data_IF_515301134525
#
_entry.id   IF_515301134525
#
_cell.length_a   1.000
_cell.length_b   1.000
_cell.length_c   1.000
_cell.angle_alpha   90.00
_cell.angle_beta   90.00
_cell.angle_gamma   90.00
#
_symmetry.space_group_name_H-M   'P 1'
#
loop_
_entity.id
_entity.type
_entity.pdbx_description
1 polymer ?
#
# COMPACT_ATOMS: atom_id res chain seq x y z
N UNK A 1 17.81 0.04 18.33
CA UNK A 1 17.25 0.38 19.66
C UNK A 1 16.41 -0.87 19.32
N UNK A 2 16.32 -2.04 20.61
CA UNK A 2 15.78 -3.51 20.75
C UNK A 2 14.05 -2.87 20.38
N UNK A 3 13.47 -3.87 20.23
CA UNK A 3 12.17 -3.92 19.15
C UNK A 3 11.46 -4.83 19.82
N UNK A 4 9.89 -4.61 20.34
CA UNK A 4 8.69 -6.26 20.26
C UNK A 4 9.37 -6.75 18.91
N UNK A 5 9.30 -8.42 19.21
CA UNK A 5 9.11 -9.49 17.79
C UNK A 5 7.68 -10.03 18.54
N UNK A 6 7.11 -9.31 19.06
CA UNK A 6 5.50 -9.58 19.19
C UNK A 6 5.09 -10.13 20.61
N UNK A 7 3.90 -10.21 21.60
CA UNK A 7 3.43 -10.72 22.05
C UNK A 7 2.40 -11.56 22.16
N UNK A 8 1.87 -12.37 22.69
CA UNK A 8 0.50 -13.11 22.77
C UNK A 8 -0.28 -12.26 24.17
N UNK A 9 -1.38 -11.69 24.28
CA UNK A 9 -2.51 -11.50 25.29
C UNK A 9 -3.78 -11.29 24.53
N UNK A 10 -4.59 -11.42 25.22
CA UNK A 10 -6.56 -11.56 25.12
C UNK A 10 -6.78 -10.22 25.34
N UNK A 11 -6.63 -9.83 24.57
CA UNK A 11 -7.81 -8.08 24.20
C UNK A 11 -7.67 -7.10 23.89
N UNK A 12 -8.15 -6.03 22.71
CA UNK A 12 -8.42 -4.66 22.79
C UNK A 12 -8.52 -4.21 21.85
N UNK A 13 -9.11 -3.58 21.04
CA UNK A 13 -8.96 -3.22 19.64
C UNK A 13 -8.81 -1.56 20.02
N UNK A 14 -8.70 -1.06 18.62
CA UNK A 14 -8.11 0.13 18.58
C UNK A 14 -9.09 0.85 17.17
N UNK A 15 -9.54 2.46 17.17
CA UNK A 15 -10.09 3.18 16.33
C UNK A 15 -9.99 3.86 15.61
N UNK A 16 -9.69 4.52 13.88
CA UNK A 16 -8.51 5.08 13.55
C UNK A 16 -9.87 6.73 13.04
N UNK A 17 -9.36 7.46 13.08
CA UNK A 17 -10.29 8.92 12.37
C UNK A 17 -9.32 8.98 11.16
N UNK A 18 -10.39 9.91 10.42
CA UNK A 18 -9.88 9.99 8.84
C UNK A 18 -10.27 11.51 8.76
N UNK A 19 -8.38 12.53 8.64
CA UNK A 19 -8.69 13.86 8.19
C UNK A 19 -8.47 14.57 6.54
N UNK A 20 -9.59 15.58 6.17
CA UNK A 20 -10.06 15.69 4.85
C UNK A 20 -8.93 16.76 4.14
N UNK A 21 -7.96 17.05 3.52
CA UNK A 21 -7.03 18.13 2.89
C UNK A 21 -8.23 18.34 1.44
N UNK A 22 -7.98 20.15 1.88
CA UNK A 22 -8.31 20.72 0.54
C UNK A 22 -7.26 21.06 -0.58
N UNK A 23 -8.10 20.82 -1.85
CA UNK A 23 -7.55 21.28 -3.40
C UNK A 23 -7.34 22.49 -3.59
N UNK A 24 -6.26 23.07 -3.99
CA UNK A 24 -5.28 24.06 -4.58
C UNK A 24 -6.32 24.17 -5.89
N UNK A 25 -6.19 25.30 -6.60
CA UNK A 25 -6.98 25.17 -8.11
C UNK A 25 -6.26 25.83 -9.13
N UNK A 26 -5.14 24.90 -9.73
CA UNK A 26 -4.53 25.07 -10.91
C UNK A 26 -6.17 25.73 -11.95
N UNK A 27 -5.10 26.42 -12.74
CA UNK A 27 -6.07 26.72 -14.01
C UNK A 27 -6.06 25.81 -15.09
N UNK A 28 -7.11 24.62 -15.03
CA UNK A 28 -7.06 23.90 -15.76
C UNK A 28 -8.22 23.95 -16.90
N UNK A 29 -8.21 23.98 -17.97
CA UNK A 29 -9.27 24.49 -19.35
C UNK A 29 -10.41 22.85 -18.56
N UNK A 30 -10.97 23.44 -18.60
CA UNK A 30 -12.66 22.91 -18.39
C UNK A 30 -13.25 22.31 -19.56
N UNK A 31 -13.11 21.21 -19.80
CA UNK A 31 -14.06 20.65 -20.47
C UNK A 31 -15.80 19.39 -20.07
N UNK A 32 -16.49 19.78 -20.54
CA UNK A 32 -17.60 18.88 -20.30
C UNK A 32 -18.43 18.33 -21.27
N UNK A 33 -19.74 17.42 -21.02
CA UNK A 33 -20.51 17.42 -21.89
C UNK A 33 -21.60 18.15 -21.29
N UNK A 34 -21.92 18.31 -20.54
CA UNK A 34 -22.68 19.44 -19.82
C UNK A 34 -22.48 20.63 -19.75
N UNK A 35 -23.40 21.74 -20.08
CA UNK A 35 -23.47 22.96 -20.17
C UNK A 35 -23.18 23.39 -18.86
N UNK A 36 -22.14 24.73 -18.63
CA UNK A 36 -21.81 25.15 -17.31
C UNK A 36 -21.55 26.78 -17.61
N UNK A 37 -21.95 27.34 -16.63
CA UNK A 37 -21.39 28.95 -16.79
C UNK A 37 -20.65 29.72 -17.48
N UNK A 38 -20.36 29.97 -18.72
CA UNK A 38 -19.56 31.11 -19.56
C UNK A 38 -18.80 29.70 -20.34
N UNK A 39 -19.33 28.41 -20.54
CA UNK A 39 -19.12 27.64 -21.39
C UNK A 39 -19.45 28.01 -22.67
N UNK A 40 -18.32 27.55 -24.15
CA UNK A 40 -18.76 28.08 -25.63
C UNK A 40 -19.37 26.64 -26.05
N UNK A 41 -20.37 26.40 -26.36
CA UNK A 41 -20.99 25.05 -27.39
C UNK A 41 -20.19 24.67 -28.38
N UNK A 42 -19.59 23.26 -28.48
CA UNK A 42 -18.89 23.09 -30.16
C UNK A 42 -18.98 21.37 -30.12
N UNK A 43 -19.75 21.19 -31.48
CA UNK A 43 -19.88 19.82 -32.49
C UNK A 43 -18.55 19.31 -32.65
N UNK A 44 -18.18 18.04 -32.25
CA UNK A 44 -17.23 17.04 -33.05
C UNK A 44 -18.60 16.17 -33.26
N UNK A 45 -17.57 15.19 -34.94
CA UNK A 45 -18.75 14.49 -35.36
C UNK A 45 -17.10 12.87 -34.92
N UNK A 46 -17.28 11.67 -34.67
CA UNK A 46 -16.87 10.45 -34.30
C UNK A 46 -16.80 9.80 -35.78
N UNK A 47 -15.81 9.13 -36.00
CA UNK A 47 -15.60 7.95 -36.50
C UNK A 47 -16.88 7.85 -37.40
N UNK A 48 -18.15 7.45 -36.83
CA UNK A 48 -19.18 6.82 -36.80
C UNK A 48 -20.02 7.91 -37.53
N UNK A 49 -19.72 9.17 -38.17
CA UNK A 49 -19.70 10.67 -38.02
C UNK A 49 -21.16 11.15 -37.35
N UNK A 50 -21.25 10.58 -35.88
CA UNK A 50 -22.47 11.32 -35.11
C UNK A 50 -21.95 12.39 -34.59
N UNK A 51 -22.93 13.16 -34.37
CA UNK A 51 -22.76 14.67 -33.72
C UNK A 51 -22.62 14.36 -31.94
N UNK A 52 -21.98 14.92 -31.78
CA UNK A 52 -21.45 15.02 -30.04
C UNK A 52 -20.96 16.57 -29.91
N UNK A 53 -21.75 16.71 -28.66
CA UNK A 53 -21.43 18.38 -27.44
C UNK A 53 -20.39 18.33 -26.91
N UNK A 54 -19.86 19.29 -26.76
CA UNK A 54 -18.90 19.60 -25.90
C UNK A 54 -18.89 21.47 -25.57
N UNK A 55 -18.77 21.29 -24.06
CA UNK A 55 -18.48 22.78 -23.53
C UNK A 55 -17.12 22.93 -23.26
N UNK A 56 -16.71 23.82 -23.73
CA UNK A 56 -15.72 24.52 -22.95
C UNK A 56 -15.26 26.07 -23.02
N UNK A 57 -14.56 26.80 -21.73
CA UNK A 57 -14.59 27.67 -21.43
C UNK A 57 -13.63 28.39 -22.32
N UNK A 58 -12.76 28.13 -23.51
CA UNK A 58 -11.78 28.74 -24.07
C UNK A 58 -11.65 27.78 -25.44
N UNK A 59 -11.46 28.17 -26.78
CA UNK A 59 -10.45 27.35 -28.10
C UNK A 59 -9.49 26.92 -27.47
N UNK A 60 -9.28 25.38 -27.78
CA UNK A 60 -7.79 24.83 -27.32
C UNK A 60 -6.36 25.33 -28.16
N UNK A 61 -5.28 26.24 -27.66
CA UNK A 61 -4.31 26.08 -28.77
C UNK A 61 -3.68 24.79 -29.52
N UNK A 62 -3.01 24.94 -30.69
CA UNK A 62 -2.68 24.07 -31.44
C UNK A 62 -1.22 23.53 -30.93
N UNK A 63 -1.58 22.43 -30.20
CA UNK A 63 -0.43 21.41 -30.21
C UNK A 63 0.10 21.26 -28.43
N UNK A 64 -0.03 20.29 -27.91
CA UNK A 64 1.12 20.27 -27.08
C UNK A 64 2.30 19.60 -27.58
N UNK A 65 3.38 20.12 -27.38
CA UNK A 65 4.77 20.04 -27.81
C UNK A 65 4.99 18.47 -27.71
N UNK A 66 4.84 17.90 -26.15
CA UNK A 66 5.04 16.81 -25.61
C UNK A 66 4.33 15.79 -25.62
N UNK A 67 3.51 15.21 -26.58
CA UNK A 67 2.26 14.38 -25.57
C UNK A 67 2.37 13.45 -24.66
N UNK A 68 3.69 12.62 -24.93
CA UNK A 68 4.26 11.39 -24.45
C UNK A 68 5.05 11.63 -23.52
N UNK A 69 5.36 12.74 -22.98
CA UNK A 69 6.14 13.24 -21.82
C UNK A 69 5.73 12.52 -20.62
N UNK A 70 4.02 12.85 -20.46
CA UNK A 70 3.20 12.51 -18.83
C UNK A 70 2.81 11.04 -18.89
N UNK A 71 3.32 10.37 -20.07
CA UNK A 71 2.89 8.63 -20.04
C UNK A 71 4.10 7.98 -19.53
N UNK A 72 5.39 8.54 -20.19
CA UNK A 72 6.80 7.81 -19.40
C UNK A 72 6.98 8.60 -18.36
N UNK A 73 6.52 9.31 -17.56
CA UNK A 73 6.40 10.03 -16.02
C UNK A 73 5.54 8.96 -15.19
N UNK A 74 4.05 8.63 -16.05
CA UNK A 74 3.14 7.73 -15.17
C UNK A 74 4.02 6.46 -15.42
N UNK A 75 4.72 5.71 -16.86
CA UNK A 75 4.97 4.45 -16.50
C UNK A 75 5.83 4.49 -15.94
N UNK A 76 7.39 4.86 -15.32
CA UNK A 76 8.50 4.86 -14.31
C UNK A 76 7.37 4.98 -13.17
N UNK A 77 6.35 6.24 -12.80
CA UNK A 77 5.75 5.94 -11.36
C UNK A 77 4.98 4.80 -10.71
N UNK A 78 4.69 3.95 -12.00
CA UNK A 78 4.17 2.29 -12.18
C UNK A 78 5.11 1.24 -11.87
N UNK A 79 6.57 1.77 -11.70
CA UNK A 79 7.43 0.60 -12.24
C UNK A 79 8.48 0.81 -10.73
N UNK A 80 8.27 2.16 -10.03
CA UNK A 80 8.99 2.17 -9.44
C UNK A 80 8.38 1.16 -7.89
N UNK A 81 7.09 0.93 -7.28
CA UNK A 81 6.29 0.64 -6.40
C UNK A 81 6.58 -1.10 -6.74
N UNK A 82 6.37 -1.65 -7.73
CA UNK A 82 6.39 -2.93 -7.82
C UNK A 82 7.78 -3.01 -7.90
N UNK A 83 8.62 -2.48 -8.40
CA UNK A 83 10.29 -3.15 -7.75
C UNK A 83 10.16 -2.89 -6.37
N UNK A 84 10.43 -1.68 -5.45
CA UNK A 84 10.44 -1.63 -4.32
C UNK A 84 9.44 -2.59 -3.37
N UNK A 85 8.22 -2.99 -4.04
CA UNK A 85 7.69 -4.27 -3.67
C UNK A 85 8.18 -5.72 -3.46
N UNK A 86 9.14 -5.81 -4.95
CA UNK A 86 10.01 -6.88 -4.88
C UNK A 86 11.03 -7.10 -4.18
N UNK A 87 11.79 -5.64 -3.59
CA UNK A 87 12.72 -6.26 -3.40
C UNK A 87 12.35 -6.29 -1.50
N UNK A 88 11.01 -5.55 -1.72
CA UNK A 88 11.24 -5.72 0.41
C UNK A 88 10.62 -6.85 0.71
N UNK A 89 9.98 -7.49 -0.43
CA UNK A 89 9.24 -8.97 0.07
C UNK A 89 10.38 -10.26 -0.40
N UNK A 90 11.21 -10.09 -0.96
CA UNK A 90 12.55 -11.15 -1.20
C UNK A 90 13.50 -10.90 0.19
N UNK A 91 13.06 -11.67 0.68
CA UNK A 91 14.22 -12.17 2.29
C UNK A 91 15.41 -13.11 1.80
N UNK A 92 16.45 -12.77 2.36
CA UNK A 92 17.82 -13.58 2.30
C UNK A 92 18.39 -13.53 3.54
N UNK A 93 18.30 -13.91 4.10
CA UNK A 93 19.11 -14.22 5.57
C UNK A 93 20.18 -15.05 5.70
N UNK A 94 21.07 -14.77 6.19
CA UNK A 94 22.62 -14.60 6.15
C UNK A 94 22.63 -14.61 8.21
N UNK A 95 23.79 -15.70 8.29
CA UNK A 95 24.17 -15.74 9.49
C UNK A 95 24.84 -14.74 10.21
N UNK A 96 24.50 -14.26 11.30
CA UNK A 96 25.31 -13.38 12.06
C UNK A 96 26.78 -13.62 12.46
N UNK A 97 27.55 -12.60 12.47
CA UNK A 97 29.09 -12.86 12.87
C UNK A 97 28.86 -12.46 14.51
N UNK A 98 29.39 -13.59 15.00
CA UNK A 98 29.64 -13.82 16.42
C UNK A 98 30.89 -12.99 17.04
N UNK A 99 31.26 -11.85 16.98
CA UNK A 99 31.95 -10.82 17.19
C UNK A 99 31.20 -10.03 18.40
N UNK A 100 30.56 -10.84 19.50
CA UNK A 100 29.90 -10.06 20.37
C UNK A 100 30.00 -10.85 21.30
N UNK A 101 29.36 -10.71 22.58
CA UNK A 101 28.86 -11.75 23.86
C UNK A 101 28.07 -12.87 23.72
N UNK A 102 28.74 -13.78 23.44
CA UNK A 102 27.33 -14.93 23.07
C UNK A 102 27.13 -15.91 24.20
N UNK A 103 27.42 -15.03 25.14
CA UNK A 103 26.72 -15.73 26.51
C UNK A 103 25.10 -15.84 26.81
N UNK A 104 24.44 -17.45 26.73
CA UNK A 104 23.52 -17.35 26.83
C UNK A 104 22.93 -17.55 28.66
N UNK A 105 21.49 -16.14 28.40
CA UNK A 105 21.26 -15.86 29.88
C UNK A 105 19.71 -17.30 29.78
N UNK A 106 19.75 -17.72 31.08
CA UNK A 106 18.16 -18.14 31.03
C UNK A 106 18.67 -17.79 32.78
N UNK A 107 17.47 -16.45 33.13
CA UNK A 107 17.47 -16.23 34.63
C UNK A 107 15.52 -16.85 34.76
N UNK A 108 15.47 -17.62 35.64
CA UNK A 108 14.49 -18.48 36.27
C UNK A 108 13.93 -17.79 37.15
N UNK A 109 13.09 -16.54 37.67
CA UNK A 109 12.88 -15.77 38.83
C UNK A 109 11.65 -16.30 39.14
N UNK A 110 10.72 -16.59 38.35
CA UNK A 110 9.52 -17.82 38.73
C UNK A 110 9.12 -18.98 39.23
N UNK A 111 10.61 -19.94 39.06
CA UNK A 111 10.85 -21.22 39.24
C UNK A 111 9.97 -22.38 38.43
N UNK A 112 9.96 -21.51 37.17
CA UNK A 112 9.15 -22.36 35.98
C UNK A 112 9.62 -23.54 35.51
N UNK A 113 10.96 -23.75 35.67
CA UNK A 113 11.72 -24.68 34.91
C UNK A 113 12.76 -25.40 36.39
N UNK A 114 12.85 -26.56 35.76
CA UNK A 114 13.84 -27.47 36.51
C UNK A 114 15.22 -27.77 36.13
N UNK A 115 16.26 -28.06 36.56
CA UNK A 115 17.73 -28.57 36.34
C UNK A 115 17.85 -28.66 35.15
N UNK A 116 16.95 -30.26 34.33
CA UNK A 116 16.67 -30.61 33.49
C UNK A 116 16.11 -29.70 32.11
N UNK A 117 15.28 -29.00 32.42
CA UNK A 117 14.67 -27.76 32.05
C UNK A 117 15.71 -26.77 31.16
N UNK A 118 16.71 -26.30 32.11
CA UNK A 118 17.13 -25.39 32.03
C UNK A 118 19.01 -26.13 31.08
N UNK A 119 18.82 -27.15 31.63
CA UNK A 119 20.02 -28.21 30.04
C UNK A 119 19.18 -28.07 28.94
N UNK A 120 18.33 -28.32 29.01
CA UNK A 120 17.56 -28.31 27.83
C UNK A 120 17.07 -27.24 26.88
N UNK A 121 17.41 -26.00 27.48
CA UNK A 121 17.18 -24.95 26.95
C UNK A 121 18.32 -24.36 26.37
N UNK A 122 19.22 -25.02 27.57
CA UNK A 122 20.66 -24.35 27.24
C UNK A 122 21.36 -24.62 25.79
N UNK A 123 21.12 -26.26 25.22
CA UNK A 123 21.17 -26.91 24.37
C UNK A 123 20.35 -26.31 22.96
N UNK A 124 19.05 -26.20 23.33
CA UNK A 124 18.30 -25.65 21.96
C UNK A 124 18.81 -24.18 21.62
N UNK A 125 19.11 -23.51 22.88
CA UNK A 125 19.55 -22.16 22.62
C UNK A 125 21.08 -22.12 21.54
N UNK A 126 21.81 -23.00 22.21
CA UNK A 126 23.09 -23.16 21.56
C UNK A 126 23.07 -23.66 20.07
N UNK A 127 22.05 -24.43 19.80
CA UNK A 127 22.06 -25.26 18.37
C UNK A 127 21.78 -23.96 17.68
N UNK A 128 20.13 -23.16 18.05
CA UNK A 128 19.85 -21.77 17.19
C UNK A 128 20.91 -20.79 17.25
N UNK A 129 21.59 -20.26 18.28
CA UNK A 129 22.72 -19.30 17.75
C UNK A 129 24.07 -19.74 17.02
N UNK A 130 24.13 -20.98 17.00
CA UNK A 130 25.52 -22.15 16.22
C UNK A 130 24.49 -21.64 14.44
N UNK A 131 23.46 -21.94 14.10
CA UNK A 131 22.52 -21.83 13.14
C UNK A 131 22.67 -20.45 12.81
N UNK A 132 22.24 -19.23 13.53
CA UNK A 132 21.97 -18.18 13.05
C UNK A 132 23.22 -17.15 13.64
N UNK A 133 23.38 -17.37 14.55
CA UNK A 133 24.46 -16.12 15.29
C UNK A 133 24.19 -15.25 16.00
N UNK A 134 22.57 -15.13 16.61
CA UNK A 134 21.76 -14.95 17.22
C UNK A 134 22.00 -15.37 18.29
N UNK A 135 22.23 -14.52 19.96
CA UNK A 135 21.99 -15.41 21.08
C UNK A 135 20.78 -14.94 21.82
N UNK A 136 19.98 -16.41 21.92
CA UNK A 136 18.84 -16.11 22.46
C UNK A 136 19.00 -16.15 24.00
N UNK A 137 17.86 -15.12 24.78
CA UNK A 137 17.97 -15.68 26.01
C UNK A 137 16.36 -15.63 26.74
N UNK A 138 16.37 -16.32 27.32
CA UNK A 138 14.98 -16.40 28.53
C UNK A 138 15.14 -15.91 29.88
N UNK A 139 14.07 -14.76 30.27
CA UNK A 139 13.92 -14.67 31.47
C UNK A 139 12.13 -14.85 32.02
N UNK A 140 12.50 -15.70 33.01
CA UNK A 140 10.69 -16.03 33.89
C UNK A 140 10.55 -14.70 35.01
N UNK A 141 9.33 -14.44 34.93
CA UNK A 141 9.26 -13.28 36.18
C UNK A 141 7.67 -13.60 36.30
N UNK A 142 7.53 -13.22 38.31
CA UNK A 142 6.58 -13.70 38.60
C UNK A 142 5.78 -12.17 38.41
N UNK A 143 3.99 -11.81 37.99
CA UNK A 143 3.66 -10.96 37.50
C UNK A 143 3.36 -9.86 38.52
N UNK A 144 3.49 -10.30 39.41
CA UNK A 144 3.42 -9.27 40.81
C UNK A 144 4.22 -8.22 41.07
N UNK A 145 5.71 -9.08 40.52
CA UNK A 145 6.72 -8.37 40.44
C UNK A 145 7.36 -7.26 39.71
N UNK A 146 6.42 -7.24 38.33
CA UNK A 146 6.70 -6.57 37.22
C UNK A 146 5.33 -4.90 37.57
N UNK A 147 4.60 -5.28 38.46
CA UNK A 147 3.52 -3.78 38.72
C UNK A 147 4.07 -2.92 38.36
N UNK A 148 5.11 -2.36 38.56
CA UNK A 148 5.65 -0.88 38.01
C UNK A 148 5.63 -0.74 37.04
N UNK A 149 6.06 -1.44 35.65
CA UNK A 149 6.11 -1.26 34.19
C UNK A 149 4.11 -1.26 33.68
N UNK A 150 4.27 -0.64 32.61
CA UNK A 150 3.16 -0.09 31.87
C UNK A 150 2.57 -1.22 31.27
N UNK A 151 3.42 -2.23 30.87
CA UNK A 151 3.52 -3.47 29.92
C UNK A 151 4.05 -4.09 30.08
N UNK A 152 3.85 -5.96 29.95
CA UNK A 152 5.34 -6.86 29.57
C UNK A 152 6.16 -6.51 28.67
N UNK A 153 6.07 -5.96 27.42
CA UNK A 153 6.41 -4.93 26.81
C UNK A 153 7.76 -4.24 27.51
N UNK A 154 7.20 -3.06 28.10
CA UNK A 154 8.20 -2.32 28.94
C UNK A 154 9.39 -3.04 29.56
N UNK A 155 8.44 -3.78 30.76
CA UNK A 155 9.73 -5.11 31.25
C UNK A 155 11.14 -5.41 30.63
N UNK A 156 10.21 -6.36 29.23
CA UNK A 156 10.93 -6.90 28.46
C UNK A 156 12.38 -5.66 27.75
N UNK A 157 11.97 -4.83 27.52
CA UNK A 157 12.71 -3.85 26.96
C UNK A 157 13.97 -2.94 27.88
N UNK A 158 13.51 -2.37 28.60
CA UNK A 158 14.29 -2.62 30.05
C UNK A 158 15.34 -3.04 30.21
N UNK A 159 15.10 -5.09 30.26
CA UNK A 159 16.18 -6.01 30.65
C UNK A 159 16.67 -6.65 29.63
N UNK A 160 15.91 -6.26 28.56
CA UNK A 160 16.75 -5.88 27.12
C UNK A 160 18.36 -5.36 27.52
N UNK A 161 17.70 -3.90 27.13
CA UNK A 161 18.90 -2.94 27.60
C UNK A 161 19.96 -3.40 28.77
N UNK A 162 19.47 -3.58 29.86
CA UNK A 162 20.54 -4.08 31.18
C UNK A 162 21.23 -5.04 31.06
N UNK A 163 20.97 -6.05 30.54
CA UNK A 163 21.17 -7.55 30.16
C UNK A 163 22.95 -7.16 28.59
N UNK A 164 22.30 -6.23 27.79
CA UNK A 164 22.59 -6.76 26.47
C UNK A 164 23.27 -5.32 25.94
N UNK A 165 24.60 -5.28 25.35
CA UNK A 165 25.17 -3.90 25.31
C UNK A 165 25.00 -3.49 23.61
N UNK A 166 24.77 -4.84 23.24
CA UNK A 166 24.80 -4.89 21.16
C UNK A 166 22.98 -5.65 20.83
N UNK A 167 22.68 -5.49 19.73
CA UNK A 167 21.42 -5.63 18.64
C UNK A 167 21.51 -7.30 18.24
N UNK A 168 22.52 -8.16 18.71
CA UNK A 168 22.18 -9.46 18.35
C UNK A 168 22.08 -10.67 19.04
N UNK A 169 21.22 -10.18 20.07
CA UNK A 169 19.86 -10.75 21.08
C UNK A 169 18.48 -10.96 20.89
N UNK A 170 18.42 -12.09 21.11
CA UNK A 170 16.51 -12.36 20.97
C UNK A 170 16.23 -13.04 22.52
N UNK A 171 15.44 -11.58 23.23
CA UNK A 171 14.94 -12.11 24.53
C UNK A 171 13.65 -12.51 24.72
N UNK A 172 13.44 -13.69 25.11
CA UNK A 172 12.09 -14.08 25.20
C UNK A 172 11.86 -13.97 26.82
N UNK A 173 11.00 -12.89 27.45
CA UNK A 173 10.24 -13.10 29.09
C UNK A 173 8.66 -13.60 28.97
N UNK A 174 8.82 -14.39 30.12
CA UNK A 174 7.62 -15.50 30.38
C UNK A 174 6.99 -14.85 31.66
N UNK A 175 5.66 -14.68 31.74
CA UNK A 175 5.18 -14.29 33.19
C UNK A 175 3.98 -14.71 33.35
N UNK A 176 3.98 -15.20 34.72
CA UNK A 176 2.84 -16.04 35.05
C UNK A 176 2.85 -15.59 36.61
N UNK A 177 1.50 -15.91 37.52
CA UNK A 177 1.64 -15.74 38.80
C UNK A 177 2.07 -17.10 39.35
N UNK A 178 2.78 -17.09 40.85
CA UNK A 178 3.94 -17.99 41.23
C UNK A 178 3.41 -18.53 41.66
N UNK A 179 1.60 -18.62 42.40
CA UNK A 179 0.87 -19.69 42.51
C UNK A 179 -0.13 -20.64 41.94
N UNK A 180 -0.19 -20.13 40.45
CA UNK A 180 -0.80 -20.60 39.59
C UNK A 180 -0.12 -20.61 37.76
N UNK A 181 0.85 -21.25 37.79
CA UNK A 181 1.91 -21.00 36.46
C UNK A 181 1.64 -21.41 35.02
N UNK A 182 0.23 -21.81 35.18
CA UNK A 182 -0.24 -21.97 34.46
C UNK A 182 -1.37 -21.26 33.70
N UNK A 183 -1.97 -20.70 34.48
CA UNK A 183 -3.05 -19.51 34.23
C UNK A 183 -2.55 -18.52 34.24
N UNK A 184 -3.01 -17.32 33.26
CA UNK A 184 -2.85 -15.93 33.42
C UNK A 184 -1.64 -15.80 32.98
N UNK A 185 -1.01 -16.73 32.10
CA UNK A 185 0.61 -16.45 31.48
C UNK A 185 0.85 -15.45 30.70
N UNK A 186 2.20 -14.83 29.99
CA UNK A 186 2.16 -13.60 28.91
C UNK A 186 3.64 -14.03 28.47
N UNK A 187 3.22 -13.99 27.77
CA UNK A 187 5.06 -13.51 27.02
C UNK A 187 5.47 -12.15 26.20
N UNK A 188 6.54 -11.92 26.13
CA UNK A 188 6.78 -10.92 25.11
C UNK A 188 8.31 -11.28 24.65
N UNK A 189 8.36 -11.26 23.43
CA UNK A 189 10.10 -11.44 22.54
C UNK A 189 10.48 -10.11 22.35
N UNK A 190 11.64 -9.78 22.25
CA UNK A 190 12.43 -8.44 22.44
C UNK A 190 13.69 -8.66 21.68
N UNK A 191 13.88 -8.08 20.61
CA UNK A 191 14.83 -8.48 19.37
C UNK A 191 15.45 -7.13 19.16
N UNK A 192 16.61 -7.55 18.74
CA UNK A 192 17.48 -6.25 18.31
C UNK A 192 18.08 -5.76 16.86
N UNK A 193 17.66 -4.51 16.57
CA UNK A 193 18.05 -4.14 14.76
C UNK A 193 19.05 -5.14 13.89
N UNK A 194 20.01 -5.92 14.73
CA UNK A 194 20.73 -6.56 14.01
C UNK A 194 20.46 -7.88 13.86
N UNK A 195 19.26 -8.17 14.22
CA UNK A 195 18.66 -9.34 14.56
C UNK A 195 17.32 -9.86 13.22
N UNK A 196 17.04 -8.09 12.85
CA UNK A 196 15.80 -8.47 11.83
C UNK A 196 15.97 -9.13 10.20
N UNK A 197 16.98 -9.06 10.00
CA UNK A 197 17.06 -9.68 8.61
C UNK A 197 17.00 -11.46 8.77
N UNK A 198 16.96 -12.14 9.75
CA UNK A 198 16.94 -13.34 10.15
C UNK A 198 15.24 -13.83 11.03
N UNK A 199 15.31 -12.68 11.79
CA UNK A 199 13.61 -12.68 12.57
C UNK A 199 13.09 -11.29 11.93
N UNK A 200 12.38 -11.64 10.98
CA UNK A 200 11.32 -11.20 10.17
C UNK A 200 10.33 -11.64 10.75
N UNK A 201 9.08 -10.67 10.73
CA UNK A 201 7.61 -11.23 11.26
C UNK A 201 7.30 -12.17 10.63
N UNK A 202 7.03 -13.02 9.66
CA UNK A 202 7.09 -14.09 9.56
C UNK A 202 7.52 -15.08 10.25
N UNK A 203 8.95 -15.00 10.49
CA UNK A 203 9.25 -16.06 11.56
C UNK A 203 9.32 -15.71 13.15
N UNK A 204 8.85 -14.58 13.38
CA UNK A 204 8.48 -14.22 15.04
C UNK A 204 7.38 -14.47 14.71
N UNK A 205 6.14 -14.13 14.00
CA UNK A 205 4.67 -14.51 13.98
C UNK A 205 4.60 -16.19 14.26
N UNK A 206 5.48 -16.95 13.52
CA UNK A 206 5.44 -18.34 13.36
C UNK A 206 6.01 -18.81 14.49
N UNK A 207 7.14 -18.41 15.09
CA UNK A 207 7.69 -18.69 16.58
C UNK A 207 6.48 -18.47 17.50
N UNK A 208 5.50 -17.37 17.67
CA UNK A 208 5.02 -16.86 18.43
C UNK A 208 3.51 -17.70 18.60
N UNK A 209 2.81 -18.05 17.03
CA UNK A 209 2.07 -18.68 17.61
C UNK A 209 2.07 -20.32 17.76
N UNK A 210 3.35 -20.77 17.75
CA UNK A 210 3.55 -22.23 18.11
C UNK A 210 3.80 -22.11 19.45
N UNK A 211 4.59 -21.02 19.63
CA UNK A 211 5.33 -20.85 21.71
C UNK A 211 3.55 -20.88 22.40
N UNK A 212 2.53 -20.03 21.96
CA UNK A 212 1.01 -19.42 22.43
C UNK A 212 0.35 -20.91 22.64
N UNK A 213 0.05 -21.71 20.82
CA UNK A 213 -0.31 -23.02 20.75
C UNK A 213 -0.04 -23.77 22.34
N UNK A 214 1.47 -23.95 22.16
CA UNK A 214 1.79 -24.78 23.22
C UNK A 214 1.79 -24.40 24.73
N UNK A 215 2.18 -23.74 25.01
CA UNK A 215 1.69 -23.26 26.13
C UNK A 215 0.38 -23.29 26.67
N UNK A 216 -0.57 -22.87 25.66
CA UNK A 216 -2.18 -23.76 26.02
C UNK A 216 -2.63 -24.58 26.17
N UNK A 217 -1.42 -25.28 25.85
CA UNK A 217 -2.02 -26.63 26.13
C UNK A 217 -1.12 -27.64 27.67
N UNK A 218 -2.37 -27.56 28.30
CA UNK A 218 -1.84 -27.88 30.08
C UNK A 218 -0.98 -28.76 29.96
N UNK A 219 -0.68 -29.78 29.06
CA UNK A 219 0.05 -31.19 29.21
C UNK A 219 1.65 -30.49 28.85
N UNK A 220 1.68 -29.31 28.60
CA UNK A 220 2.98 -29.18 27.93
C UNK A 220 3.94 -28.19 29.31
N UNK A 221 5.05 -28.16 29.11
CA UNK A 221 5.85 -27.35 30.60
C UNK A 221 6.49 -26.01 29.53
N UNK A 222 6.94 -24.92 30.29
CA UNK A 222 7.35 -23.98 29.74
C UNK A 222 8.64 -24.10 28.88
N UNK A 223 9.12 -24.93 29.82
CA UNK A 223 10.51 -25.51 28.42
C UNK A 223 10.27 -26.30 27.22
N UNK A 224 9.63 -27.12 27.32
CA UNK A 224 8.64 -28.08 26.19
C UNK A 224 8.11 -26.94 25.42
N UNK A 225 7.62 -25.73 26.20
CA UNK A 225 6.82 -24.77 24.58
C UNK A 225 7.88 -24.16 23.76
N UNK A 226 8.91 -23.62 24.76
CA UNK A 226 9.75 -23.00 24.32
C UNK A 226 10.71 -23.84 23.11
N UNK A 227 11.27 -25.20 23.91
CA UNK A 227 11.90 -25.70 22.63
C UNK A 227 11.02 -26.28 21.47
N UNK A 228 9.72 -26.15 21.11
CA UNK A 228 9.06 -26.82 20.02
C UNK A 228 8.49 -25.53 19.51
N UNK A 229 8.76 -24.37 20.28
CA UNK A 229 8.66 -23.29 19.20
C UNK A 229 10.24 -22.70 18.36
N UNK A 230 11.17 -23.14 19.23
CA UNK A 230 12.54 -22.95 18.54
C UNK A 230 12.94 -23.89 17.51
N UNK A 231 12.47 -25.63 17.42
CA UNK A 231 12.77 -26.38 16.82
C UNK A 231 12.05 -25.96 15.52
N UNK A 232 10.56 -25.52 15.34
CA UNK A 232 9.85 -25.40 14.39
C UNK A 232 10.41 -24.42 13.60
N UNK A 233 11.52 -23.13 14.07
CA UNK A 233 11.65 -22.50 13.37
C UNK A 233 12.98 -22.38 12.71
N UNK A 234 13.95 -22.93 14.05
CA UNK A 234 15.46 -23.47 13.49
C UNK A 234 15.92 -23.95 12.16
N UNK A 235 15.37 -25.36 11.49
CA UNK A 235 15.55 -25.59 10.87
C UNK A 235 15.62 -24.74 9.16
N UNK A 236 14.72 -24.18 9.20
CA UNK A 236 14.52 -23.14 8.19
C UNK A 236 14.76 -21.23 8.04
N UNK A 237 15.26 -21.36 9.12
CA UNK A 237 15.43 -19.84 9.49
C UNK A 237 16.12 -19.27 8.49
N UNK A 238 16.88 -19.72 7.97
CA UNK A 238 18.26 -19.15 6.98
C UNK A 238 17.77 -19.32 5.28
N UNK A 239 16.72 -19.66 5.45
CA UNK A 239 15.67 -20.11 3.76
C UNK A 239 15.66 -19.01 2.86
N UNK A 240 15.93 -18.73 1.81
CA UNK A 240 16.00 -17.63 0.95
C UNK A 240 14.03 -17.71 1.38
N UNK A 241 13.59 -16.66 1.47
CA UNK A 241 12.23 -16.64 1.05
C UNK A 241 11.30 -15.43 0.64
N UNK A 242 10.43 -15.63 -0.36
CA UNK A 242 9.47 -14.71 -0.74
C UNK A 242 8.06 -14.38 0.17
N UNK A 243 8.13 -13.31 0.72
CA UNK A 243 7.24 -13.19 1.86
C UNK A 243 6.58 -11.82 2.02
N UNK A 244 5.32 -11.75 1.99
CA UNK A 244 4.59 -10.16 1.35
C UNK A 244 3.75 -9.89 2.96
N UNK A 245 4.27 -8.70 3.67
CA UNK A 245 4.26 -8.12 4.24
C UNK A 245 3.01 -7.22 3.94
N UNK A 246 1.68 -7.64 5.01
CA UNK A 246 -0.06 -6.83 4.38
C UNK A 246 0.86 -5.27 4.68
N UNK A 247 0.92 -4.41 5.54
CA UNK A 247 1.25 -2.96 4.93
C UNK A 247 1.94 -2.80 3.68
N UNK A 248 2.71 -2.78 3.42
CA UNK A 248 3.14 -3.07 1.92
C UNK A 248 2.22 -3.08 0.88
N UNK A 249 1.92 -4.40 0.77
CA UNK A 249 0.55 -4.56 0.03
C UNK A 249 -0.10 -3.80 -0.50
N UNK A 250 -1.20 -3.06 1.14
CA UNK A 250 -1.65 -2.35 1.47
C UNK A 250 -1.30 -0.93 0.65
N UNK A 251 -0.27 -0.58 0.96
CA UNK A 251 0.43 0.91 -0.01
C UNK A 251 0.68 0.42 -1.33
N UNK A 252 1.22 -0.63 -1.78
CA UNK A 252 1.63 -0.81 -2.94
C UNK A 252 0.45 -1.00 -4.04
N UNK A 253 -1.01 -1.24 -3.46
CA UNK A 253 -2.23 -1.28 -4.41
C UNK A 253 -2.73 0.10 -4.05
N UNK A 254 -2.35 0.82 -3.30
CA UNK A 254 -3.33 1.50 -3.03
C UNK A 254 -2.82 2.94 -3.94
N UNK A 255 -1.14 2.70 -4.11
CA UNK A 255 -0.28 3.69 -4.94
C UNK A 255 -0.48 3.13 -6.30
N UNK A 256 -0.48 1.89 -6.38
CA UNK A 256 -0.68 1.51 -8.08
C UNK A 256 -2.38 2.04 -8.70
N UNK A 257 -3.67 1.66 -7.67
CA UNK A 257 -4.46 2.15 -8.00
C UNK A 257 -4.70 4.19 -8.45
N UNK A 258 -4.03 4.53 -7.58
CA UNK A 258 -4.05 5.96 -7.58
C UNK A 258 -3.16 6.38 -9.34
N UNK A 259 -2.30 5.96 -9.55
CA UNK A 259 -1.31 5.97 -10.74
C UNK A 259 -2.42 6.08 -12.09
N UNK A 260 -3.23 4.20 -12.31
CA UNK A 260 -3.71 4.28 -12.88
C UNK A 260 -5.18 5.17 -13.10
N UNK A 261 -5.77 5.53 -12.19
CA UNK A 261 -6.38 6.58 -12.07
C UNK A 261 -5.81 7.86 -12.86
N UNK A 262 -4.56 8.28 -12.52
CA UNK A 262 -4.28 9.72 -13.52
C UNK A 262 -3.83 8.83 -14.76
N UNK A 263 -3.31 7.70 -14.86
CA UNK A 263 -3.13 7.25 -16.52
C UNK A 263 -4.69 7.81 -17.07
N UNK A 264 -5.87 6.96 -16.52
CA UNK A 264 -7.04 7.27 -16.84
C UNK A 264 -7.41 8.61 -17.40
N UNK A 265 -7.29 9.09 -16.38
CA UNK A 265 -7.60 11.15 -16.89
C UNK A 265 -6.81 11.52 -17.48
N UNK A 266 -5.61 11.06 -17.97
CA UNK A 266 -4.72 11.79 -19.06
C UNK A 266 -5.25 11.25 -20.33
N UNK A 267 -5.61 10.10 -20.68
CA UNK A 267 -6.14 9.15 -21.50
C UNK A 267 -7.45 10.13 -22.20
N UNK A 268 -8.25 10.45 -20.94
CA UNK A 268 -9.30 11.21 -21.18
C UNK A 268 -9.75 12.67 -21.61
N UNK A 269 -8.52 13.24 -20.98
CA UNK A 269 -7.69 14.63 -21.06
C UNK A 269 -7.36 14.65 -22.51
N UNK A 270 -6.73 13.73 -23.56
CA UNK A 270 -5.76 13.73 -24.42
C UNK A 270 -7.03 13.67 -25.80
N UNK A 271 -8.05 12.81 -25.03
CA UNK A 271 -9.27 12.13 -25.98
C UNK A 271 -10.08 14.00 -26.38
N UNK A 272 -10.40 14.41 -24.97
CA UNK A 272 -10.98 15.31 -25.13
C UNK A 272 -10.50 16.63 -26.21
N UNK A 273 -8.79 16.61 -25.92
CA UNK A 273 -8.22 17.95 -26.96
C UNK A 273 -8.17 17.35 -27.84
N UNK A 274 -8.07 16.32 -28.63
CA UNK A 274 -8.06 15.33 -29.57
C UNK A 274 -9.46 15.90 -30.52
N UNK A 275 -10.43 15.62 -29.77
CA UNK A 275 -11.80 16.13 -30.22
C UNK A 275 -12.15 17.53 -30.14
N UNK A 276 -11.83 18.30 -29.18
CA UNK A 276 -11.91 19.80 -29.34
C UNK A 276 -11.56 20.59 -30.75
N UNK A 277 -9.94 19.86 -31.28
CA UNK A 277 -9.17 20.37 -32.28
C UNK A 277 -9.92 20.29 -33.18
N UNK A 278 -10.64 19.48 -33.57
CA UNK A 278 -12.10 19.20 -34.72
C UNK A 278 -13.43 19.97 -34.38
N UNK A 279 -13.74 20.59 -33.46
CA UNK A 279 -14.62 20.84 -32.90
C UNK A 279 -14.94 22.67 -33.29
N UNK A 280 -15.95 22.29 -33.87
CA UNK A 280 -16.85 23.78 -34.71
C UNK A 280 -17.30 24.19 -33.46
N UNK A 281 -17.07 25.65 -33.13
CA UNK A 281 -18.24 26.48 -32.13
C UNK A 281 -19.62 26.37 -33.19
N UNK A 282 -20.41 26.21 -32.27
CA UNK A 282 -22.05 26.46 -32.59
C UNK A 282 -22.46 27.97 -32.12
N UNK A 283 -22.82 28.69 -32.66
CA UNK A 283 -23.26 30.09 -32.40
C UNK A 283 -25.18 29.66 -32.45
N UNK A 284 -25.54 29.80 -31.38
CA UNK A 284 -26.72 29.80 -31.14
C UNK A 284 -27.23 28.57 -30.81
N UNK A 285 -28.47 28.07 -30.49
CA UNK A 285 -29.21 26.84 -29.89
C UNK A 285 -28.86 26.01 -30.63
N UNK A 286 -28.60 24.87 -30.24
CA UNK A 286 -28.07 23.23 -31.02
C UNK A 286 -29.37 22.72 -31.91
N UNK A 287 -29.41 22.88 -32.98
CA UNK A 287 -30.64 22.37 -33.41
C UNK A 287 -30.15 21.31 -34.37
N UNK A 288 -30.38 20.26 -33.98
CA UNK A 288 -30.33 19.01 -34.57
C UNK A 288 -31.39 18.71 -35.58
N UNK A 289 -30.68 18.22 -36.72
CA UNK A 289 -31.46 17.93 -38.17
C UNK A 289 -30.61 16.16 -38.28
N UNK A 290 -31.95 15.99 -39.54
CA UNK A 290 -31.42 14.84 -39.82
C UNK A 290 -31.00 14.82 -41.73
N UNK A 291 -30.04 13.80 -41.94
CA UNK A 291 -29.79 13.88 -43.43
C UNK A 291 -31.00 13.79 -44.37
N UNK A 292 -31.68 14.19 -45.11
CA UNK A 292 -32.69 13.34 -45.72
C UNK A 292 -31.92 12.07 -47.08
N UNK A 293 -30.89 11.84 -47.05
CA UNK A 293 -30.64 11.34 -48.37
C UNK A 293 -29.67 9.85 -47.34
N UNK A 294 -29.55 10.34 -46.04
CA UNK A 294 -28.73 9.19 -45.18
C UNK A 294 -29.02 8.95 -44.00
N UNK A 295 -30.21 9.47 -43.60
CA UNK A 295 -30.68 9.39 -41.96
C UNK A 295 -29.65 9.59 -40.61
N UNK A 296 -28.83 10.33 -41.11
CA UNK A 296 -27.46 10.78 -40.57
C UNK A 296 -27.61 12.02 -39.65
N UNK A 297 -27.59 12.21 -38.53
CA UNK A 297 -27.55 13.24 -37.49
C UNK A 297 -26.67 14.49 -37.58
N UNK A 298 -27.45 15.52 -37.99
CA UNK A 298 -26.31 16.80 -38.12
C UNK A 298 -26.78 17.93 -37.73
N UNK A 299 -25.42 18.84 -36.82
CA UNK A 299 -25.84 20.41 -36.55
C UNK A 299 -26.02 21.17 -37.57
N UNK A 300 -27.47 21.57 -38.32
CA UNK A 300 -27.38 22.62 -39.15
C UNK A 300 -26.42 24.10 -39.04
N UNK A 301 -26.23 24.25 -37.88
CA UNK A 301 -25.38 25.22 -37.90
C UNK A 301 -23.93 25.24 -38.27
N UNK A 302 -22.85 23.71 -38.04
CA UNK A 302 -21.83 23.46 -38.12
C UNK A 302 -21.24 23.16 -39.15
N UNK A 303 -22.16 22.72 -40.96
CA UNK A 303 -22.11 21.83 -42.17
C UNK A 303 -22.98 22.60 -43.22
N UNK A 304 -22.38 22.49 -44.18
CA UNK A 304 -23.02 22.83 -45.41
C UNK A 304 -23.68 21.94 -45.90
N UNK A 305 -22.50 21.07 -45.94
CA UNK A 305 -22.49 19.30 -46.55
C UNK A 305 -22.66 18.18 -45.35
N UNK A 306 -23.83 17.33 -45.49
CA UNK A 306 -23.89 16.02 -44.73
C UNK A 306 -21.89 15.30 -44.32
N UNK A 307 -21.96 15.15 -43.51
CA UNK A 307 -20.90 14.76 -42.88
C UNK A 307 -20.26 13.44 -43.34
N UNK A 308 -21.71 12.90 -43.40
CA UNK A 308 -21.37 11.41 -43.60
C UNK A 308 -21.75 10.89 -45.18
N UNK A 309 -22.23 11.46 -46.17
CA UNK A 309 -23.07 11.53 -47.29
C UNK A 309 -22.38 12.34 -48.55
N UNK A 310 -21.49 13.66 -47.63
CA UNK A 310 -21.43 15.10 -48.68
C UNK A 310 -22.29 15.53 -49.13
N UNK A 311 -23.62 15.34 -48.96
CA UNK A 311 -24.67 16.04 -49.92
C UNK A 311 -24.59 17.80 -49.11
N UNK A 312 -25.42 18.08 -49.78
CA UNK A 312 -25.43 19.21 -49.40
C UNK A 312 -26.81 19.75 -48.50
N UNK A 313 -26.53 20.37 -47.24
CA UNK A 313 -28.00 20.17 -46.62
C UNK A 313 -28.14 21.34 -46.38
N UNK A 314 -29.69 22.12 -46.44
CA UNK A 314 -30.07 23.03 -46.52
C UNK A 314 -29.56 24.06 -44.59
N UNK A 315 -29.22 25.24 -45.24
CA UNK A 315 -29.07 25.83 -44.19
C UNK A 315 -30.09 26.43 -43.80
N UNK A 316 -30.23 26.72 -42.30
CA UNK A 316 -31.56 27.45 -42.20
C UNK A 316 -31.03 28.92 -42.19
N UNK A 317 -31.55 29.99 -43.49
CA UNK A 317 -31.71 31.06 -43.64
C UNK A 317 -31.43 31.59 -42.44
N UNK A 318 -30.78 32.44 -41.81
CA UNK A 318 -31.11 33.16 -40.75
C UNK A 318 -31.84 34.47 -41.35
N UNK A 319 -33.21 35.09 -40.87
CA UNK A 319 -33.52 35.98 -41.76
C UNK A 319 -33.05 37.19 -40.93
N UNK A 320 -32.09 37.15 -40.19
CA UNK A 320 -31.31 38.81 -39.74
C UNK A 320 -29.93 39.16 -39.89
N UNK A 321 -29.43 37.93 -40.83
CA UNK A 321 -28.17 38.87 -41.68
C UNK A 321 -28.75 39.22 -42.68
N UNK A 322 -28.36 40.75 -42.89
CA UNK A 322 -28.25 42.01 -44.14
C UNK A 322 -27.93 41.22 -44.84
N UNK A 323 -28.23 41.31 -46.16
CA UNK A 323 -28.02 41.09 -47.62
C UNK A 323 -26.82 41.95 -47.99
N UNK A 324 -25.48 41.35 -47.91
CA UNK A 324 -24.02 41.90 -48.35
C UNK A 324 -24.15 41.95 -49.85
N UNK A 325 -24.89 42.80 -50.51
CA UNK A 325 -25.00 42.40 -52.10
C UNK A 325 -23.51 43.43 -52.40
N UNK A 326 -23.20 41.80 -53.03
CA UNK A 326 -21.26 41.74 -53.99
C UNK A 326 -22.31 42.78 -54.88
N UNK A 327 -22.14 44.04 -55.17
CA UNK A 327 -22.15 44.51 -56.47
C UNK A 327 -20.82 45.75 -55.97
N UNK A 328 -19.72 45.22 -56.59
CA UNK A 328 -18.85 46.09 -57.05
C UNK A 328 -17.81 45.34 -58.12
N UNK A 329 -17.67 46.17 -59.13
CA UNK A 329 -16.92 45.52 -60.34
C UNK A 329 -15.66 45.34 -60.41
#
# INVERSE_FOLDING_TARGET
MPHSSGGGSIGGGFHSGSSSSGSSSSSTRRYSSRPFPGAICYVYYDRSYRPHLLYADDKPETKRKLIWLPYVFIGVLLIFPILLFALASYHHPSKLKTNYDTTIVIEDQNNVLNEEDENTLNIVFASFLDKTGITPAFISVDKESITSYSSLEDYAYDSYVNHFKDEKHWLIVYSSNKNTLKDNWAFEGMQGNDTDPILYTRVTDKFNETLYNTLSNENNTVCESLKLAFDEITPHILDQTFYVEIPILVVSIGWSGGIIFLLIAQIMSDKNHKNMQKAIPLKGEPSLKVCPYCNNHYYAETVENCPKCGKAVEFPINPHLPNIDNNEK
#
